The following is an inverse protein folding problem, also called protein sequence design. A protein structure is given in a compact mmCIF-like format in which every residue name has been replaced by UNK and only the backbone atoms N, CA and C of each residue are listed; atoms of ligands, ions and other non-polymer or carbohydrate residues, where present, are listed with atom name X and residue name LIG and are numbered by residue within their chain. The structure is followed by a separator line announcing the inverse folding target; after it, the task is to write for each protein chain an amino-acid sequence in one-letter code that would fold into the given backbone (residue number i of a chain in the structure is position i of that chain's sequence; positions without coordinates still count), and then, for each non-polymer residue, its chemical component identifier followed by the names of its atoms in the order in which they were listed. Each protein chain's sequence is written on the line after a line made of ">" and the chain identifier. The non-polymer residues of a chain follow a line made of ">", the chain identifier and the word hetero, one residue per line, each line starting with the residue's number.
data_IF_801430105137
#
_entry.id   IF_801430105137
#
_cell.length_a   1.000
_cell.length_b   1.000
_cell.length_c   1.000
_cell.angle_alpha   90.00
_cell.angle_beta   90.00
_cell.angle_gamma   90.00
#
_symmetry.space_group_name_H-M   'P 1'
#
loop_
_entity.id
_entity.type
_entity.pdbx_description
1 polymer ?
#
# COMPACT_ATOMS: atom_id res chain seq x y z
N UNK A 1 -8.59 7.49 -31.58
CA UNK A 1 -8.76 6.13 -30.54
C UNK A 1 -7.45 6.28 -29.43
N UNK A 2 -6.51 6.36 -29.95
CA UNK A 2 -5.30 6.30 -29.33
C UNK A 2 -5.16 6.88 -27.70
N UNK A 3 -5.16 8.07 -27.93
CA UNK A 3 -5.38 9.22 -26.19
C UNK A 3 -6.27 8.54 -25.58
N UNK A 4 -7.35 7.97 -26.16
CA UNK A 4 -8.20 7.88 -25.08
C UNK A 4 -7.81 6.13 -24.51
N UNK A 5 -7.28 5.39 -25.03
CA UNK A 5 -6.48 4.17 -24.20
C UNK A 5 -5.80 4.57 -23.54
N UNK A 6 -4.82 5.21 -23.83
CA UNK A 6 -3.75 5.82 -22.83
C UNK A 6 -3.83 6.14 -21.28
N UNK A 7 -4.97 7.49 -21.89
CA UNK A 7 -5.79 7.98 -20.54
C UNK A 7 -6.73 7.08 -20.14
N UNK A 8 -7.38 6.12 -20.49
CA UNK A 8 -7.88 5.04 -19.56
C UNK A 8 -7.11 4.17 -19.19
N UNK A 9 -5.65 4.11 -19.52
CA UNK A 9 -4.97 2.61 -18.70
C UNK A 9 -4.25 3.60 -17.86
N UNK A 10 -3.97 4.89 -17.93
CA UNK A 10 -3.21 5.88 -16.86
C UNK A 10 -4.04 5.47 -15.71
N UNK A 11 -5.55 5.97 -16.10
CA UNK A 11 -6.46 6.18 -14.74
C UNK A 11 -6.89 4.74 -13.83
N UNK A 12 -6.60 3.77 -14.76
CA UNK A 12 -7.05 2.64 -14.30
C UNK A 12 -5.59 2.30 -13.28
N UNK A 13 -4.74 2.44 -13.80
CA UNK A 13 -3.19 1.72 -12.98
C UNK A 13 -3.19 3.08 -11.80
N UNK A 14 -3.48 4.21 -12.00
CA UNK A 14 -4.01 5.18 -10.87
C UNK A 14 -4.82 4.57 -9.58
N UNK A 15 -6.47 3.94 -10.28
CA UNK A 15 -7.21 3.67 -9.18
C UNK A 15 -6.47 2.34 -8.53
N UNK A 16 -6.02 1.69 -9.39
CA UNK A 16 -5.35 0.22 -8.54
C UNK A 16 -4.40 0.53 -7.53
N UNK A 17 -3.44 1.16 -8.04
CA UNK A 17 -2.07 1.53 -7.06
C UNK A 17 -2.58 2.77 -5.74
N UNK A 18 -3.84 3.30 -6.07
CA UNK A 18 -4.54 4.07 -5.28
C UNK A 18 -4.93 3.10 -3.67
N UNK A 19 -5.58 2.34 -4.79
CA UNK A 19 -6.40 0.62 -4.07
C UNK A 19 -5.38 0.15 -2.87
N UNK A 20 -4.19 -0.16 -3.59
CA UNK A 20 -3.32 -1.18 -2.97
C UNK A 20 -2.51 0.03 -1.92
N UNK A 21 -2.23 1.26 -1.94
CA UNK A 21 -1.07 2.12 -1.20
C UNK A 21 -2.72 1.77 0.17
N UNK A 22 -3.49 2.04 -0.07
CA UNK A 22 -5.11 2.09 1.27
C UNK A 22 -4.81 0.86 1.68
N UNK A 23 -4.33 -0.39 1.08
CA UNK A 23 -4.62 -1.33 1.88
C UNK A 23 -3.66 -1.67 2.30
N UNK A 24 -2.43 -1.11 1.68
CA UNK A 24 -0.65 -1.26 2.27
C UNK A 24 -0.88 -0.39 3.38
N UNK A 25 -2.07 0.77 3.92
CA UNK A 25 -1.75 1.61 5.15
C UNK A 25 -2.45 0.75 6.26
N UNK A 26 -3.66 -0.04 5.78
CA UNK A 26 -4.33 -0.68 6.54
C UNK A 26 -3.56 -1.83 7.23
N UNK A 27 -2.93 -2.41 6.16
CA UNK A 27 -1.84 -3.36 6.80
C UNK A 27 -0.95 -3.10 7.90
N UNK A 28 -0.19 -1.97 7.47
CA UNK A 28 0.85 -1.31 8.57
C UNK A 28 -0.36 -0.94 9.84
N UNK A 29 -1.31 -0.47 10.08
CA UNK A 29 -2.09 -0.16 11.58
C UNK A 29 -2.29 -1.26 11.62
N UNK A 30 -2.44 -2.45 11.11
CA UNK A 30 -2.96 -3.70 11.53
C UNK A 30 -1.54 -4.46 12.29
N UNK A 31 -0.36 -4.46 11.54
CA UNK A 31 0.80 -4.89 12.03
C UNK A 31 1.02 -3.70 13.56
N UNK A 32 0.37 -2.83 13.00
CA UNK A 32 1.40 -1.79 14.75
C UNK A 32 0.28 -2.23 15.91
N UNK A 33 -1.07 -2.33 15.84
CA UNK A 33 -2.26 -2.72 16.55
C UNK A 33 -1.79 -3.97 17.34
N UNK A 34 -0.88 -5.28 16.70
CA UNK A 34 -0.53 -6.61 16.95
C UNK A 34 0.81 -6.01 17.86
N UNK A 35 1.99 -5.12 17.32
CA UNK A 35 2.91 -5.36 17.77
C UNK A 35 2.53 -4.28 19.39
N UNK A 36 1.40 -3.23 19.25
CA UNK A 36 1.50 -3.00 20.54
C UNK A 36 0.63 -3.88 21.55
N UNK A 37 0.00 -4.64 21.36
CA UNK A 37 -0.48 -5.86 22.32
C UNK A 37 0.16 -6.82 22.87
N UNK A 38 1.61 -7.37 21.95
CA UNK A 38 2.66 -8.02 21.78
C UNK A 38 3.65 -7.53 23.17
N UNK A 39 3.82 -8.36 23.94
CA UNK A 39 5.19 -8.07 24.61
C UNK A 39 6.16 -8.31 24.44
N UNK A 40 6.79 -9.37 23.70
CA UNK A 40 7.78 -9.74 23.60
C UNK A 40 8.59 -9.16 22.44
N UNK A 41 10.02 -8.43 22.66
CA UNK A 41 10.85 -7.84 21.73
C UNK A 41 11.03 -8.46 20.30
N UNK A 42 11.40 -9.95 19.99
CA UNK A 42 11.78 -10.84 19.35
C UNK A 42 10.11 -11.14 18.71
N UNK A 43 9.02 -11.34 18.84
CA UNK A 43 8.00 -11.50 18.47
C UNK A 43 7.58 -9.75 17.30
N UNK A 44 8.34 -9.06 17.82
CA UNK A 44 7.79 -7.44 17.08
C UNK A 44 8.89 -7.60 15.94
N UNK A 45 9.77 -7.52 16.55
CA UNK A 45 11.10 -7.85 15.43
C UNK A 45 10.57 -8.67 13.97
N UNK A 46 10.38 -9.66 14.40
CA UNK A 46 9.70 -10.71 13.66
C UNK A 46 8.53 -10.14 12.50
N UNK A 47 7.74 -9.75 13.25
CA UNK A 47 6.06 -9.08 12.43
C UNK A 47 6.69 -7.88 11.47
N UNK A 48 7.68 -7.29 11.82
CA UNK A 48 8.11 -5.67 11.71
C UNK A 48 8.84 -6.54 9.68
N UNK A 49 9.40 -7.41 10.47
CA UNK A 49 10.69 -8.28 8.93
C UNK A 49 9.22 -8.75 8.12
N UNK A 50 8.69 -9.87 8.75
CA UNK A 50 7.56 -10.24 7.85
C UNK A 50 6.63 -9.44 7.17
N UNK A 51 6.06 -8.50 7.56
CA UNK A 51 5.33 -6.94 7.23
C UNK A 51 6.29 -6.14 6.14
N UNK A 52 7.19 -6.31 5.72
CA UNK A 52 8.14 -5.71 5.00
C UNK A 52 8.08 -6.53 3.92
N UNK A 53 8.37 -7.76 3.78
CA UNK A 53 8.48 -9.14 2.93
C UNK A 53 7.26 -9.13 2.66
N UNK A 54 5.90 -9.32 3.42
CA UNK A 54 4.13 -8.71 2.67
C UNK A 54 4.05 -7.56 1.84
N UNK A 55 4.84 -6.75 2.72
CA UNK A 55 4.52 -5.25 1.58
C UNK A 55 5.61 -5.13 0.34
N UNK A 56 6.19 -5.66 0.05
CA UNK A 56 7.01 -6.00 -0.89
C UNK A 56 6.30 -6.92 -1.93
N UNK A 57 6.06 -8.11 -1.42
CA UNK A 57 5.31 -9.13 -2.33
C UNK A 57 4.07 -8.07 -2.88
N UNK A 58 3.63 -7.91 -1.99
CA UNK A 58 2.03 -7.03 -2.09
C UNK A 58 2.31 -5.68 -3.33
N UNK A 59 3.53 -5.03 -2.81
CA UNK A 59 3.52 -4.02 -4.49
C UNK A 59 3.87 -4.91 -5.30
N UNK A 60 4.46 -5.20 -5.57
CA UNK A 60 5.10 -6.12 -6.46
C UNK A 60 3.71 -6.25 -7.31
N UNK A 61 2.67 -7.33 -7.06
CA UNK A 61 1.54 -8.27 -7.60
C UNK A 61 0.77 -6.72 -7.87
N UNK A 62 0.69 -5.38 -7.02
CA UNK A 62 -0.41 -4.33 -7.54
C UNK A 62 0.35 -3.93 -8.95
N UNK A 63 1.65 -3.88 -8.55
CA UNK A 63 2.50 -3.17 -9.86
C UNK A 63 2.22 -4.05 -11.11
N UNK A 64 2.56 -5.53 -11.26
CA UNK A 64 2.66 -6.45 -12.24
C UNK A 64 0.95 -6.16 -13.11
N UNK A 65 0.13 -6.27 -12.02
CA UNK A 65 -1.32 -5.79 -12.41
C UNK A 65 -2.05 -4.38 -13.04
N UNK A 66 -1.32 -3.53 -12.65
CA UNK A 66 -1.30 -2.30 -13.22
C UNK A 66 -0.53 -2.06 -14.39
N UNK A 67 0.55 -2.51 -14.30
CA UNK A 67 1.82 -1.60 -15.22
C UNK A 67 2.49 -2.60 -16.00
N UNK A 68 1.98 -4.04 -15.84
CA UNK A 68 2.94 -5.38 -16.11
C UNK A 68 3.98 -5.77 -15.50
N UNK A 69 4.21 -5.00 -14.62
CA UNK A 69 5.44 -4.52 -13.11
C UNK A 69 6.45 -3.66 -13.75
N UNK A 70 6.11 -2.78 -14.41
CA UNK A 70 6.88 -1.44 -14.82
C UNK A 70 6.47 -0.91 -13.35
N UNK A 71 8.01 -0.16 -13.10
CA UNK A 71 7.54 1.11 -11.82
C UNK A 71 7.98 2.27 -12.49
N UNK A 72 6.67 2.78 -12.20
CA UNK A 72 6.63 4.42 -13.13
C UNK A 72 6.25 5.34 -11.78
N UNK A 73 6.65 6.71 -12.12
CA UNK A 73 6.81 7.80 -10.94
C UNK A 73 5.44 7.92 -10.64
N UNK A 74 4.50 7.75 -11.64
CA UNK A 74 2.71 7.66 -11.39
C UNK A 74 2.04 6.82 -10.47
N UNK A 75 2.57 5.63 -10.51
CA UNK A 75 2.22 4.27 -10.29
C UNK A 75 2.71 4.68 -8.21
N UNK A 76 3.78 4.80 -8.02
CA UNK A 76 4.63 5.28 -6.77
C UNK A 76 3.98 6.43 -6.07
N UNK A 77 3.53 7.85 -6.88
CA UNK A 77 2.82 8.78 -6.37
C UNK A 77 1.16 8.16 -5.71
N UNK A 78 0.28 7.27 -6.61
CA UNK A 78 -0.47 6.93 -6.86
C UNK A 78 -0.86 6.31 -5.11
N UNK A 79 -0.24 5.10 -5.22
CA UNK A 79 0.16 4.58 -4.03
C UNK A 79 0.41 4.82 -2.72
N UNK A 80 1.41 6.44 -2.76
CA UNK A 80 2.13 6.85 -1.71
C UNK A 80 0.38 7.93 -1.35
N UNK A 81 0.09 8.24 -2.02
CA UNK A 81 -1.05 8.88 -2.16
C UNK A 81 -2.29 7.53 -1.31
N UNK A 82 -2.48 6.77 -1.86
CA UNK A 82 -3.51 5.88 -0.79
C UNK A 82 -2.86 5.65 0.62
N UNK A 83 -1.55 5.18 0.43
CA UNK A 83 -0.88 5.38 1.87
C UNK A 83 -1.55 6.73 2.90
N UNK A 84 -1.48 7.81 2.30
CA UNK A 84 -1.63 8.89 2.83
C UNK A 84 -3.27 8.72 3.21
N UNK A 85 -4.01 8.54 2.00
CA UNK A 85 -5.54 8.51 2.46
C UNK A 85 -6.07 7.79 3.21
N UNK A 86 -5.43 6.89 3.42
CA UNK A 86 -5.52 5.40 4.58
C UNK A 86 -5.31 6.63 6.05
N UNK A 87 -3.92 7.25 6.28
CA UNK A 87 -3.69 7.60 7.31
C UNK A 87 -4.03 9.50 7.62
N UNK A 88 -4.91 9.57 6.90
CA UNK A 88 -5.88 11.03 6.62
C UNK A 88 -7.20 10.80 7.06
N UNK A 89 -7.75 9.37 6.74
CA UNK A 89 -9.38 9.18 6.70
C UNK A 89 -9.32 8.37 8.65
N UNK A 90 -8.01 7.52 8.31
CA UNK A 90 -8.03 6.78 10.13
C UNK A 90 -7.10 7.56 10.71
N UNK A 91 -6.47 8.66 10.80
CA UNK A 91 -5.64 8.80 11.36
C UNK A 91 -6.40 9.52 13.15
N UNK A 92 -7.67 9.46 12.99
CA UNK A 92 -8.14 10.04 14.52
C UNK A 92 -8.64 8.48 15.05
N UNK A 93 -8.80 7.38 14.31
CA UNK A 93 -9.22 5.73 14.92
C UNK A 93 -8.33 5.07 15.27
N UNK A 94 -7.09 5.26 14.97
CA UNK A 94 -6.11 4.43 15.63
C UNK A 94 -4.92 4.89 16.92
N UNK A 95 -5.23 5.88 17.05
CA UNK A 95 -4.95 6.67 18.50
C UNK A 95 -5.84 6.44 19.29
N UNK A 96 -5.97 5.10 19.91
CA UNK A 96 -6.68 4.82 20.95
C UNK A 96 -5.67 3.76 21.78
#
# INVERSE_FOLDING_TARGET
>A
MVITELIRQQAFETVVMLGGGTALGMLYSLNRYFREKIRSRYVKETLEIMFFIFSAFFITEFLKYASEGALTFHSFLAMTLGVLLWKRLFYGKIKS
#
